data_IF_026662105672
#
_entry.id   IF_026662105672
#
_cell.length_a   1.000
_cell.length_b   1.000
_cell.length_c   1.000
_cell.angle_alpha   90.00
_cell.angle_beta   90.00
_cell.angle_gamma   90.00
#
_symmetry.space_group_name_H-M   'P 1'
#
loop_
_entity.id
_entity.type
_entity.pdbx_description
1 polymer ?
#
# COMPACT_ATOMS: atom_id res chain seq x y z
N UNK A 1 -20.34 29.89 -4.18
CA UNK A 1 -19.43 28.77 -5.36
C UNK A 1 -18.96 27.65 -4.16
N UNK A 2 -19.04 26.42 -4.54
CA UNK A 2 -18.73 25.88 -3.66
C UNK A 2 -16.80 25.33 -3.85
N UNK A 3 -16.21 25.63 -2.93
CA UNK A 3 -14.59 25.71 -3.10
C UNK A 3 -14.54 24.10 -3.65
N UNK A 4 -13.07 24.37 -4.63
CA UNK A 4 -12.65 23.23 -5.01
C UNK A 4 -12.09 22.12 -4.71
N UNK A 5 -11.45 21.16 -4.37
CA UNK A 5 -10.92 20.42 -3.53
C UNK A 5 -9.82 19.30 -4.09
N UNK A 6 -8.80 19.65 -3.12
CA UNK A 6 -7.80 19.18 -3.35
C UNK A 6 -7.24 18.09 -2.38
N UNK A 7 -7.02 16.86 -2.29
CA UNK A 7 -6.61 15.47 -1.33
C UNK A 7 -5.28 15.14 -1.55
N UNK A 8 -4.09 14.89 -0.66
CA UNK A 8 -3.01 14.62 -0.50
C UNK A 8 -2.99 13.83 0.65
N UNK A 9 -2.73 12.61 -0.11
CA UNK A 9 -2.55 11.08 0.54
C UNK A 9 -1.27 10.42 0.47
N UNK A 10 -1.07 11.04 2.04
CA UNK A 10 0.19 10.60 2.85
C UNK A 10 0.42 9.38 2.48
N UNK A 11 1.17 8.04 1.78
CA UNK A 11 0.79 6.80 2.60
C UNK A 11 1.89 6.66 3.63
N UNK A 12 1.19 5.54 4.08
CA UNK A 12 1.76 4.65 5.29
C UNK A 12 2.06 5.82 6.77
N UNK A 13 1.75 7.07 6.85
CA UNK A 13 2.19 7.88 7.70
C UNK A 13 0.43 7.92 8.53
N UNK A 14 1.05 6.77 9.86
CA UNK A 14 0.74 6.68 10.91
C UNK A 14 0.48 8.00 11.99
N UNK A 15 -1.00 8.02 12.64
CA UNK A 15 -0.84 9.41 13.46
C UNK A 15 0.34 9.54 14.49
N UNK A 16 0.89 8.39 14.69
CA UNK A 16 1.75 8.45 16.13
C UNK A 16 2.96 9.34 15.27
N UNK A 17 3.39 8.48 14.34
CA UNK A 17 4.59 9.09 13.81
C UNK A 17 4.30 10.53 12.75
N UNK A 18 3.31 10.92 12.73
CA UNK A 18 3.21 12.21 12.44
C UNK A 18 3.37 13.25 13.58
N UNK A 19 2.79 12.80 14.63
CA UNK A 19 3.22 13.74 16.05
C UNK A 19 4.31 13.81 15.81
N UNK A 20 5.26 12.61 16.47
CA UNK A 20 6.55 12.32 16.83
C UNK A 20 7.77 13.53 15.22
N UNK A 21 7.31 13.23 14.42
CA UNK A 21 7.65 14.22 13.10
C UNK A 21 7.49 15.63 13.72
N UNK A 22 6.40 15.94 13.91
CA UNK A 22 5.87 17.36 14.29
C UNK A 22 6.71 18.42 15.30
N UNK A 23 6.75 16.67 16.49
CA UNK A 23 7.30 17.13 17.71
C UNK A 23 9.07 17.25 17.57
N UNK A 24 9.61 16.52 16.29
CA UNK A 24 11.13 16.63 16.26
C UNK A 24 11.28 17.87 15.22
N UNK A 25 10.42 19.02 15.21
CA UNK A 25 10.40 20.11 14.00
C UNK A 25 11.11 19.50 12.78
N UNK A 26 10.42 18.62 12.03
CA UNK A 26 10.32 17.99 10.90
C UNK A 26 9.40 18.44 10.29
N UNK A 27 8.27 18.77 10.33
CA UNK A 27 7.35 19.46 9.29
C UNK A 27 6.58 20.49 9.79
N UNK A 28 7.05 21.93 9.62
CA UNK A 28 7.37 23.07 10.11
C UNK A 28 5.87 23.82 9.47
N UNK A 29 5.65 23.41 8.07
CA UNK A 29 4.77 23.93 7.29
C UNK A 29 3.37 23.72 7.79
N UNK A 30 3.25 21.80 7.98
CA UNK A 30 2.02 21.55 8.52
C UNK A 30 1.91 21.88 9.92
N UNK A 31 2.84 22.47 10.79
CA UNK A 31 2.33 22.79 11.81
C UNK A 31 1.56 23.89 11.81
N UNK A 32 2.39 25.23 10.71
CA UNK A 32 1.69 26.25 10.41
C UNK A 32 1.05 26.24 9.94
N UNK A 33 0.18 25.34 9.05
CA UNK A 33 -1.53 25.05 9.08
C UNK A 33 -2.41 24.80 10.28
N UNK A 34 -1.49 23.95 11.41
CA UNK A 34 -2.54 23.83 12.52
C UNK A 34 -2.59 24.96 13.23
N UNK A 35 -1.33 26.12 13.47
CA UNK A 35 -1.42 27.16 14.40
C UNK A 35 -2.12 27.94 13.82
N UNK A 36 -2.54 28.35 12.25
CA UNK A 36 -2.64 30.02 11.34
C UNK A 36 -3.60 29.63 10.72
N UNK A 37 -4.44 27.82 10.35
CA UNK A 37 -5.52 28.02 9.78
C UNK A 37 -6.22 26.86 10.36
N UNK A 38 -5.84 26.62 11.59
CA UNK A 38 -6.74 25.80 12.22
C UNK A 38 -6.95 24.04 11.84
N UNK A 39 -6.03 23.60 11.69
CA UNK A 39 -6.09 22.33 11.07
C UNK A 39 -5.93 21.77 12.42
N UNK A 40 -6.52 20.18 12.29
CA UNK A 40 -6.60 19.34 13.42
C UNK A 40 -6.02 18.14 13.00
N UNK A 41 -5.65 17.25 13.97
CA UNK A 41 -5.03 15.97 13.86
C UNK A 41 -6.61 15.07 13.72
N UNK A 42 -6.90 14.35 12.95
CA UNK A 42 -7.78 13.28 12.99
C UNK A 42 -7.31 12.07 13.30
N UNK A 43 -7.52 11.65 14.29
CA UNK A 43 -7.15 9.68 14.25
C UNK A 43 -8.06 9.09 13.82
N UNK A 44 -8.48 8.11 12.90
CA UNK A 44 -9.38 7.50 12.65
C UNK A 44 -8.88 5.54 12.57
N UNK A 45 -10.01 5.22 12.61
CA UNK A 45 -9.28 3.46 12.22
C UNK A 45 -9.46 3.31 10.88
N UNK A 46 -8.37 2.70 10.10
CA UNK A 46 -8.31 2.47 8.56
C UNK A 46 -8.78 0.98 8.48
N UNK A 47 -9.20 0.16 9.68
CA UNK A 47 -9.93 -1.07 8.90
C UNK A 47 -9.16 -1.86 9.05
N UNK A 48 -9.21 -3.51 9.02
CA UNK A 48 -8.39 -4.38 8.70
C UNK A 48 -9.10 -5.00 7.33
N UNK A 49 -8.27 -5.07 5.88
CA UNK A 49 -7.09 -4.98 6.33
C UNK A 49 -6.28 -3.10 5.89
N UNK A 50 -5.10 -3.29 6.67
CA UNK A 50 -4.63 -2.00 6.81
C UNK A 50 -4.08 -1.62 5.78
N UNK A 51 -4.11 -1.59 4.42
CA UNK A 51 -3.51 -1.71 3.15
C UNK A 51 -3.90 -0.40 2.06
N UNK A 52 -3.25 -0.30 1.48
CA UNK A 52 -3.37 0.87 0.09
C UNK A 52 -4.40 1.11 -0.23
N UNK A 53 -4.55 -0.65 -0.93
CA UNK A 53 -5.63 -0.72 -2.08
C UNK A 53 -7.39 -0.32 -1.50
N UNK A 54 -7.27 -1.27 -0.22
CA UNK A 54 -8.61 -1.09 0.96
C UNK A 54 -8.69 0.03 1.08
N UNK A 55 -8.03 1.09 1.50
CA UNK A 55 -8.34 2.48 2.66
C UNK A 55 -8.45 3.06 0.81
N UNK A 56 -7.80 3.38 -0.57
CA UNK A 56 -8.24 3.61 -1.56
C UNK A 56 -9.22 3.17 -2.25
N UNK A 57 -10.24 2.19 -2.07
CA UNK A 57 -10.97 1.54 -2.34
C UNK A 57 -12.29 2.98 -1.73
N UNK A 58 -12.19 3.09 -0.34
CA UNK A 58 -13.23 3.49 0.44
C UNK A 58 -12.76 5.19 0.00
N UNK A 59 -12.04 5.60 0.36
CA UNK A 59 -12.03 6.62 -0.23
C UNK A 59 -12.47 7.37 -1.38
N UNK A 60 -11.97 6.78 -3.03
CA UNK A 60 -12.09 6.91 -3.69
C UNK A 60 -13.81 6.81 -4.83
N UNK A 61 -14.32 5.67 -4.18
CA UNK A 61 -15.18 4.86 -4.40
C UNK A 61 -16.75 4.87 -3.36
N UNK A 62 -15.87 4.69 -2.40
CA UNK A 62 -17.00 4.65 -0.57
C UNK A 62 -17.28 3.20 -0.59
N UNK A 63 -16.76 2.43 -1.35
CA UNK A 63 -16.63 0.97 -1.19
C UNK A 63 -15.38 0.11 -1.21
N UNK A 64 -15.10 -0.15 0.19
CA UNK A 64 -14.29 -1.12 0.17
C UNK A 64 -14.45 -2.61 0.74
N UNK A 65 -15.69 -2.86 0.22
CA UNK A 65 -16.32 -4.60 1.33
C UNK A 65 -15.25 -5.51 0.58
N UNK A 66 -14.81 -5.21 -0.56
CA UNK A 66 -14.73 -6.59 -1.58
C UNK A 66 -13.27 -6.83 -2.06
N UNK A 67 -12.66 -5.61 -1.11
CA UNK A 67 -11.00 -5.24 -1.22
C UNK A 67 -10.36 -6.36 0.33
N UNK A 68 -9.94 -7.50 0.13
CA UNK A 68 -9.69 -8.05 0.91
C UNK A 68 -7.96 -7.92 1.28
N UNK A 69 -7.06 -7.41 0.31
CA UNK A 69 -5.83 -7.60 0.21
C UNK A 69 -4.73 -6.66 -0.81
N UNK A 70 -3.60 -6.62 -0.24
CA UNK A 70 -2.98 -6.12 -2.02
C UNK A 70 -3.05 -7.25 -2.82
N UNK A 71 -3.00 -8.39 -2.05
CA UNK A 71 -2.91 -9.02 -3.35
C UNK A 71 -4.43 -10.33 -2.79
N UNK A 72 -4.95 -10.76 -3.75
CA UNK A 72 -5.42 -11.75 -3.69
C UNK A 72 -6.30 -12.66 -4.69
N UNK A 73 -6.53 -13.87 -4.22
CA UNK A 73 -7.46 -14.74 -5.54
C UNK A 73 -8.82 -14.59 -5.71
N UNK A 74 -9.24 -13.52 -7.17
CA UNK A 74 -10.67 -13.66 -7.60
C UNK A 74 -11.01 -15.22 -8.06
N UNK A 75 -12.34 -15.70 -7.33
CA UNK A 75 -12.34 -17.38 -7.69
C UNK A 75 -13.14 -17.09 -9.04
N UNK A 76 -13.80 -15.87 -9.20
CA UNK A 76 -15.00 -15.87 -10.13
C UNK A 76 -13.93 -15.80 -11.44
N UNK A 77 -13.24 -14.66 -11.26
CA UNK A 77 -12.40 -14.49 -12.74
C UNK A 77 -10.86 -15.14 -12.84
N UNK A 78 -10.83 -16.14 -11.64
CA UNK A 78 -9.35 -17.51 -11.83
C UNK A 78 -8.16 -16.32 -12.10
N UNK A 79 -8.31 -15.18 -11.38
CA UNK A 79 -7.34 -14.50 -11.37
C UNK A 79 -6.55 -13.80 -10.21
N UNK A 80 -5.08 -13.92 -10.31
CA UNK A 80 -4.57 -13.52 -8.78
C UNK A 80 -4.75 -11.88 -9.39
N UNK A 81 -5.43 -11.51 -8.42
CA UNK A 81 -5.05 -9.93 -8.52
C UNK A 81 -4.12 -9.45 -7.52
N UNK A 82 -3.33 -8.24 -7.87
CA UNK A 82 -2.47 -7.44 -7.17
C UNK A 82 -2.06 -6.46 -8.01
N UNK A 83 -1.36 -5.20 -7.24
CA UNK A 83 -1.02 -3.84 -7.38
C UNK A 83 0.33 -4.01 -7.12
N UNK A 84 0.67 -2.47 -8.17
CA UNK A 84 2.71 -3.01 -8.61
C UNK A 84 2.54 -3.10 -9.87
N UNK A 85 3.97 -3.02 -9.93
CA UNK A 85 4.31 -3.21 -11.95
C UNK A 85 3.80 -4.23 -12.98
N UNK A 86 3.58 -5.31 -12.22
CA UNK A 86 2.20 -6.30 -13.18
C UNK A 86 1.12 -6.43 -12.29
N UNK A 87 0.40 -5.32 -12.03
CA UNK A 87 -0.84 -5.41 -11.54
C UNK A 87 -2.12 -6.18 -12.56
N UNK A 88 -2.94 -6.32 -11.64
CA UNK A 88 -3.98 -7.69 -12.68
C UNK A 88 -5.21 -7.05 -12.45
N UNK A 89 -5.44 -5.90 -11.43
CA UNK A 89 -6.88 -5.06 -10.71
C UNK A 89 -7.44 -5.24 -12.82
N UNK A 90 -6.82 -4.62 -13.56
CA UNK A 90 -7.67 -4.19 -14.69
C UNK A 90 -8.52 -5.50 -15.16
N UNK A 91 -8.14 -6.87 -14.98
CA UNK A 91 -9.12 -7.57 -15.35
C UNK A 91 -10.46 -8.07 -14.40
N UNK A 92 -10.55 -7.38 -13.46
CA UNK A 92 -11.60 -7.23 -12.67
C UNK A 92 -12.08 -6.30 -12.37
N UNK A 93 -11.42 -5.11 -12.99
CA UNK A 93 -11.93 -3.62 -12.16
C UNK A 93 -13.62 -3.66 -12.62
N UNK A 94 -14.52 -4.17 -13.11
CA UNK A 94 -15.63 -3.99 -13.75
C UNK A 94 -16.41 -4.43 -12.63
N UNK A 95 -16.27 -5.35 -11.89
CA UNK A 95 -16.86 -5.73 -10.94
C UNK A 95 -16.88 -5.42 -9.70
N UNK A 96 -15.33 -4.95 -9.42
CA UNK A 96 -15.17 -3.94 -7.80
C UNK A 96 -16.13 -3.02 -7.76
N UNK A 97 -16.35 -1.98 -8.42
CA UNK A 97 -16.60 -0.89 -8.10
C UNK A 97 -18.12 -0.42 -9.05
N UNK A 98 -18.81 -1.02 -9.51
CA UNK A 98 -20.16 -1.11 -10.18
C UNK A 98 -20.96 -0.77 -8.94
N UNK A 99 -22.15 0.84 -9.69
CA UNK A 99 -22.77 1.59 -9.05
C UNK A 99 -22.08 2.36 -7.79
N UNK A 100 -21.01 2.21 -7.84
CA UNK A 100 -19.76 3.27 -7.05
C UNK A 100 -19.76 4.71 -8.03
N UNK A 101 -20.06 5.64 -7.39
CA UNK A 101 -20.16 7.09 -7.51
C UNK A 101 -18.49 7.17 -7.38
N UNK A 102 -17.54 7.62 -8.56
CA UNK A 102 -15.95 8.19 -8.04
C UNK A 102 -15.59 9.44 -7.25
N UNK A 103 -14.80 9.61 -6.59
CA UNK A 103 -14.59 10.59 -6.05
C UNK A 103 -14.09 11.63 -6.60
N UNK A 104 -13.31 11.40 -7.98
CA UNK A 104 -12.15 12.33 -8.86
C UNK A 104 -12.91 12.37 -10.42
N UNK A 105 -14.36 11.80 -10.47
CA UNK A 105 -15.23 12.35 -11.99
C UNK A 105 -15.02 13.96 -11.97
N UNK A 106 -14.57 13.78 -13.40
CA UNK A 106 -14.52 15.19 -14.00
C UNK A 106 -13.61 16.16 -13.20
N UNK A 107 -12.15 15.28 -12.11
CA UNK A 107 -11.44 15.70 -11.93
C UNK A 107 -10.25 14.78 -12.09
N UNK A 108 -9.04 15.12 -11.14
CA UNK A 108 -7.63 14.28 -11.24
C UNK A 108 -7.23 13.45 -10.31
N UNK A 109 -7.00 12.16 -10.86
CA UNK A 109 -6.54 11.23 -9.63
C UNK A 109 -5.45 10.72 -10.19
N UNK A 110 -4.09 11.04 -9.48
CA UNK A 110 -2.54 11.04 -9.67
C UNK A 110 -2.15 10.24 -8.57
N UNK A 111 -1.65 9.12 -9.49
CA UNK A 111 -1.08 8.31 -8.08
C UNK A 111 -1.01 7.45 -7.35
N UNK A 112 -2.51 6.76 -7.79
CA UNK A 112 -3.28 6.22 -6.95
C UNK A 112 -3.67 4.53 -7.42
N UNK A 113 -4.04 3.45 -7.05
CA UNK A 113 -4.22 2.29 -7.25
C UNK A 113 -5.58 2.22 -8.06
N UNK A 114 -6.30 3.10 -8.41
CA UNK A 114 -7.02 2.99 -9.19
C UNK A 114 -7.80 4.42 -9.98
N UNK A 115 -8.25 4.26 -10.76
CA UNK A 115 -8.66 5.51 -11.70
C UNK A 115 -9.28 6.68 -11.46
N UNK A 116 -10.33 6.15 -10.52
CA UNK A 116 -11.60 6.89 -9.92
C UNK A 116 -11.90 7.62 -10.96
N UNK A 117 -12.20 7.57 -12.43
CA UNK A 117 -13.22 8.56 -13.02
C UNK A 117 -12.69 9.84 -13.30
N UNK A 118 -11.05 9.94 -12.84
CA UNK A 118 -10.45 10.90 -13.03
C UNK A 118 -10.16 11.18 -14.85
N UNK A 119 -10.28 12.54 -14.98
CA UNK A 119 -10.28 12.78 -16.93
C UNK A 119 -9.39 11.86 -17.41
N UNK A 120 -8.74 11.94 -18.45
CA UNK A 120 -7.69 10.92 -19.18
C UNK A 120 -6.76 11.62 -18.80
N UNK A 121 -6.70 13.18 -19.22
CA UNK A 121 -5.69 14.36 -19.22
C UNK A 121 -4.58 13.90 -17.42
N UNK A 122 -5.26 13.28 -16.67
CA UNK A 122 -4.72 13.56 -15.64
C UNK A 122 -4.56 12.25 -14.64
N UNK A 123 -5.65 10.82 -15.19
CA UNK A 123 -5.37 9.61 -14.79
C UNK A 123 -4.38 8.84 -14.68
N UNK A 124 -3.07 9.36 -13.57
CA UNK A 124 -2.01 8.71 -13.71
C UNK A 124 -2.36 7.37 -12.60
N UNK A 125 -2.32 6.38 -12.77
CA UNK A 125 -2.01 4.87 -12.36
C UNK A 125 -1.22 4.66 -10.98
N UNK A 126 -0.79 4.24 -10.44
CA UNK A 126 0.04 3.44 -9.77
C UNK A 126 1.34 2.69 -10.12
N UNK A 127 0.57 1.90 -11.18
CA UNK A 127 1.44 1.44 -12.57
C UNK A 127 2.01 2.24 -13.23
N UNK A 128 2.05 2.96 -13.76
CA UNK A 128 2.26 4.50 -14.62
C UNK A 128 3.19 5.16 -14.01
N UNK A 129 3.41 5.34 -12.68
CA UNK A 129 4.39 5.89 -12.38
C UNK A 129 6.18 4.72 -12.30
N UNK A 130 5.91 3.66 -12.97
CA UNK A 130 7.11 3.32 -13.62
C UNK A 130 7.33 4.06 -14.88
N UNK A 131 7.87 5.46 -15.11
CA UNK A 131 7.72 6.01 -15.77
C UNK A 131 8.94 5.32 -16.59
N UNK A 132 9.04 4.42 -17.74
CA UNK A 132 9.71 3.85 -19.36
C UNK A 132 9.70 2.95 -19.56
N UNK A 133 8.91 2.00 -18.32
CA UNK A 133 8.82 0.44 -18.90
C UNK A 133 7.56 -0.16 -19.55
N UNK A 134 6.62 0.76 -19.96
CA UNK A 134 5.42 0.40 -20.59
C UNK A 134 5.31 1.27 -21.39
N UNK A 135 4.99 0.80 -23.05
CA UNK A 135 4.23 0.95 -24.02
C UNK A 135 3.02 1.38 -23.98
N UNK A 136 2.83 2.58 -23.60
CA UNK A 136 1.36 3.50 -24.10
C UNK A 136 0.68 4.42 -23.67
N UNK A 137 0.76 4.64 -21.97
CA UNK A 137 0.43 5.15 -21.61
C UNK A 137 0.46 7.41 -21.69
N UNK A 138 -0.60 7.65 -22.32
CA UNK A 138 -0.89 9.02 -22.96
C UNK A 138 -0.55 9.69 -22.19
N UNK A 139 -0.72 9.57 -20.93
CA UNK A 139 -1.34 10.57 -20.04
C UNK A 139 0.01 11.33 -19.20
N UNK A 140 0.64 10.15 -18.56
CA UNK A 140 2.35 9.91 -18.29
C UNK A 140 2.81 10.46 -19.00
N UNK A 141 3.29 10.36 -20.02
CA UNK A 141 4.10 11.08 -21.02
C UNK A 141 3.62 12.78 -21.31
N UNK A 142 2.50 12.82 -20.92
CA UNK A 142 2.12 14.29 -20.88
C UNK A 142 2.46 15.34 -19.50
N UNK A 143 2.48 14.54 -18.55
CA UNK A 143 3.44 15.11 -17.21
C UNK A 143 5.00 15.08 -16.99
N UNK A 144 5.62 14.01 -17.89
CA UNK A 144 6.71 13.84 -17.86
C UNK A 144 7.23 14.28 -19.07
N UNK A 145 7.10 14.71 -19.75
CA UNK A 145 7.77 15.33 -20.90
C UNK A 145 7.87 17.50 -20.57
N UNK A 146 6.81 17.98 -20.29
CA UNK A 146 7.16 18.65 -19.58
C UNK A 146 7.67 19.18 -17.83
N UNK A 147 7.85 18.35 -17.35
CA UNK A 147 8.54 17.65 -16.37
C UNK A 147 10.15 18.37 -16.60
N UNK A 148 10.49 17.25 -17.94
CA UNK A 148 11.90 16.60 -18.14
C UNK A 148 12.35 18.32 -19.31
N UNK A 149 11.37 19.25 -19.86
CA UNK A 149 11.56 19.65 -20.62
C UNK A 149 12.06 21.20 -20.10
N UNK A 150 11.72 21.72 -18.66
CA UNK A 150 11.74 22.37 -18.01
C UNK A 150 13.62 22.26 -17.44
N UNK A 151 14.32 23.44 -18.08
CA UNK A 151 15.45 23.34 -17.40
C UNK A 151 15.99 23.54 -16.08
N UNK A 152 15.13 23.74 -15.07
CA UNK A 152 15.19 24.03 -13.69
C UNK A 152 14.99 22.89 -12.99
N UNK A 153 14.26 21.74 -13.32
CA UNK A 153 13.86 20.91 -13.16
C UNK A 153 14.61 19.33 -13.39
N UNK A 154 15.42 19.63 -14.75
CA UNK A 154 16.34 18.73 -15.57
C UNK A 154 17.57 18.87 -14.65
N UNK A 155 18.08 20.18 -13.66
CA UNK A 155 18.81 20.57 -12.78
C UNK A 155 18.78 19.96 -11.73
N UNK A 156 17.75 20.48 -11.17
CA UNK A 156 17.05 18.80 -9.93
C UNK A 156 16.97 17.91 -9.86
N UNK A 157 16.80 17.50 -10.91
CA UNK A 157 17.08 15.91 -11.52
C UNK A 157 18.00 15.62 -11.71
N UNK A 158 18.97 15.63 -12.16
CA UNK A 158 20.65 15.22 -11.97
C UNK A 158 21.21 15.66 -10.46
N UNK A 159 20.68 16.49 -9.91
CA UNK A 159 21.32 17.10 -8.65
C UNK A 159 20.89 16.40 -7.74
N UNK A 160 19.89 15.74 -8.04
CA UNK A 160 18.90 14.74 -6.95
C UNK A 160 19.98 13.41 -7.47
N UNK A 161 19.79 12.90 -8.43
CA UNK A 161 20.89 11.68 -9.06
C UNK A 161 21.96 11.85 -8.31
N UNK A 162 22.83 12.84 -8.50
CA UNK A 162 23.90 12.78 -8.04
C UNK A 162 24.19 12.79 -6.88
N UNK A 163 23.21 13.98 -5.66
CA UNK A 163 22.91 13.62 -4.28
C UNK A 163 22.56 11.94 -4.49
N UNK A 164 21.67 10.90 -4.92
CA UNK A 164 21.00 10.27 -4.39
C UNK A 164 22.70 8.39 -4.56
N UNK A 165 23.04 8.84 -5.82
CA UNK A 165 24.25 8.29 -5.67
C UNK A 165 25.06 8.54 -4.70
N UNK A 166 25.62 9.66 -4.29
CA UNK A 166 26.59 10.37 -3.07
C UNK A 166 26.34 9.67 -1.87
N UNK A 167 25.02 10.09 -1.50
CA UNK A 167 24.17 9.58 -0.29
C UNK A 167 24.19 7.74 0.18
N UNK A 168 23.50 7.11 -0.99
CA UNK A 168 23.64 5.78 -0.97
C UNK A 168 25.56 4.97 -0.50
N UNK A 169 26.14 5.76 -1.34
CA UNK A 169 27.76 5.16 -1.09
C UNK A 169 28.07 5.37 0.25
N UNK A 170 27.54 7.14 0.52
CA UNK A 170 28.19 7.39 1.93
C UNK A 170 27.87 6.82 2.94
N UNK A 171 26.01 6.01 3.01
CA UNK A 171 25.36 5.07 4.27
C UNK A 171 26.51 3.62 3.85
N UNK A 172 26.43 3.46 2.82
CA UNK A 172 26.86 1.71 2.29
C UNK A 172 28.41 2.07 3.14
N UNK A 173 29.52 2.64 2.93
CA UNK A 173 30.72 2.90 3.69
C UNK A 173 30.52 3.00 5.30
N UNK A 174 30.25 4.52 5.37
CA UNK A 174 29.61 4.14 6.82
C UNK A 174 29.00 2.81 7.77
N UNK A 175 27.72 2.43 7.26
CA UNK A 175 27.54 1.22 7.46
C UNK A 175 28.71 0.17 8.00
N UNK A 176 29.36 0.16 6.59
CA UNK A 176 30.60 -1.02 6.84
C UNK A 176 31.76 -0.51 7.94
N UNK A 177 32.05 0.78 7.68
CA UNK A 177 32.83 1.01 8.90
C UNK A 177 32.18 0.93 10.24
N UNK A 178 31.19 1.15 10.58
CA UNK A 178 30.17 0.92 11.74
C UNK A 178 30.06 -0.40 12.37
N UNK A 179 29.80 -1.55 11.68
CA UNK A 179 30.00 -3.00 12.03
C UNK A 179 28.19 -3.31 12.40
N UNK A 180 27.24 -2.55 11.50
CA UNK A 180 25.43 -2.67 11.13
C UNK A 180 25.74 -2.62 10.01
N UNK A 181 24.83 -4.06 9.31
CA UNK A 181 24.14 -4.69 8.47
C UNK A 181 23.87 -3.47 7.49
N UNK A 182 24.18 -2.98 6.57
CA UNK A 182 24.11 -2.21 5.78
C UNK A 182 22.35 -2.45 5.35
N UNK A 183 21.40 -1.17 5.26
CA UNK A 183 20.15 -1.94 4.21
C UNK A 183 20.73 -2.37 2.60
N UNK A 184 20.01 -3.16 2.14
CA UNK A 184 20.37 -4.20 0.86
C UNK A 184 20.52 -3.04 -0.20
N UNK A 185 21.44 -2.65 -1.05
CA UNK A 185 21.16 -2.01 -1.95
C UNK A 185 20.12 -1.42 -2.70
N UNK A 186 19.38 -2.06 -3.17
CA UNK A 186 17.98 -2.14 -3.73
C UNK A 186 17.46 -1.11 -2.73
N UNK A 187 17.57 -1.24 -2.01
CA UNK A 187 16.35 -0.52 -0.42
C UNK A 187 16.63 0.77 -1.20
N UNK A 188 17.71 1.10 -1.08
CA UNK A 188 18.44 2.86 -1.98
C UNK A 188 17.93 3.23 -2.57
N UNK A 189 18.15 2.29 -3.70
CA UNK A 189 17.70 2.81 -4.92
C UNK A 189 16.42 2.67 -4.83
N UNK A 190 15.08 2.05 -4.46
CA UNK A 190 14.02 2.10 -4.46
C UNK A 190 13.74 3.46 -3.57
N UNK A 191 14.08 3.56 -2.73
CA UNK A 191 13.88 5.03 -1.48
C UNK A 191 14.23 6.30 -2.46
N UNK A 192 14.99 6.21 -3.47
CA UNK A 192 15.62 7.49 -4.40
C UNK A 192 14.87 7.62 -5.77
N UNK A 193 14.45 6.39 -6.01
CA UNK A 193 13.48 6.75 -7.29
C UNK A 193 11.92 6.79 -6.42
N UNK A 194 11.25 6.78 -5.15
CA UNK A 194 10.26 7.23 -5.14
C UNK A 194 10.20 8.55 -4.67
N UNK A 195 11.77 9.69 -4.05
CA UNK A 195 11.67 10.57 -4.06
C UNK A 195 11.43 11.37 -5.31
N UNK A 196 11.98 11.25 -6.71
CA UNK A 196 11.96 11.51 -7.95
C UNK A 196 10.32 11.63 -8.53
N UNK A 197 9.45 10.60 -7.89
CA UNK A 197 8.20 10.11 -8.19
C UNK A 197 7.10 10.91 -7.42
N UNK A 198 7.90 11.19 -6.26
CA UNK A 198 6.81 12.42 -5.31
C UNK A 198 7.24 13.67 -6.08
N UNK A 199 8.28 13.93 -6.51
CA UNK A 199 8.06 15.73 -7.06
C UNK A 199 7.48 15.73 -8.68
N UNK A 200 7.56 14.37 -9.50
CA UNK A 200 6.75 14.33 -10.53
C UNK A 200 5.25 14.36 -9.98
N UNK A 201 4.69 13.80 -8.98
CA UNK A 201 3.70 13.76 -8.36
C UNK A 201 3.29 14.84 -8.09
N UNK A 202 3.55 15.75 -7.15
CA UNK A 202 3.48 17.27 -6.61
C UNK A 202 3.73 18.01 -8.01
N UNK A 203 4.44 18.39 -9.20
CA UNK A 203 4.19 19.23 -10.27
C UNK A 203 3.01 18.29 -11.56
N UNK A 204 2.45 17.68 -11.29
CA UNK A 204 1.21 16.54 -11.68
C UNK A 204 0.07 17.50 -11.01
N UNK A 205 -0.21 17.56 -9.72
CA UNK A 205 -1.35 18.37 -8.87
C UNK A 205 -1.07 19.93 -9.54
N UNK A 206 -0.30 20.31 -9.09
CA UNK A 206 0.29 21.62 -9.42
C UNK A 206 -0.19 22.07 -10.70
N UNK A 207 0.12 21.66 -11.88
CA UNK A 207 -0.55 21.41 -13.45
C UNK A 207 -2.12 21.09 -13.28
N UNK A 208 -2.57 20.23 -12.56
CA UNK A 208 -4.01 19.95 -12.11
C UNK A 208 -4.89 21.22 -11.65
N UNK A 209 -4.06 21.91 -10.57
CA UNK A 209 -4.83 22.63 -9.48
C UNK A 209 -4.58 23.72 -10.59
N UNK A 210 -3.79 24.22 -11.63
CA UNK A 210 -3.67 24.97 -12.57
C UNK A 210 -4.73 25.63 -14.16
N UNK A 211 -5.17 24.33 -14.13
CA UNK A 211 -5.97 24.01 -14.78
C UNK A 211 -6.88 23.99 -14.35
N UNK A 212 -7.34 24.06 -12.94
CA UNK A 212 -9.09 24.26 -13.01
C UNK A 212 -9.31 22.70 -12.41
N UNK A 213 -8.89 21.70 -12.20
CA UNK A 213 -9.51 20.12 -11.81
C UNK A 213 -10.00 19.98 -10.43
N UNK A 214 -11.00 19.39 -10.27
CA UNK A 214 -11.98 19.27 -9.08
C UNK A 214 -12.75 17.92 -8.99
N UNK A 215 -12.67 17.19 -8.33
CA UNK A 215 -11.73 16.79 -7.15
C UNK A 215 -10.06 16.74 -7.50
N UNK A 216 -8.89 17.10 -6.88
CA UNK A 216 -7.80 16.45 -7.50
C UNK A 216 -7.30 15.05 -6.33
N UNK A 217 -6.93 14.45 -5.88
CA UNK A 217 -6.49 13.24 -5.37
C UNK A 217 -5.09 12.57 -5.61
N UNK A 218 -3.81 12.65 -5.11
CA UNK A 218 -2.85 12.77 -5.26
C UNK A 218 -2.23 11.64 -4.03
N UNK A 219 -1.36 10.40 -4.43
CA UNK A 219 -0.74 9.72 -3.40
C UNK A 219 0.90 10.00 -3.43
N UNK A 220 1.43 9.60 -2.20
CA UNK A 220 2.50 10.36 -1.77
C UNK A 220 2.64 9.27 -1.16
N UNK A 221 4.25 8.43 -1.45
CA UNK A 221 4.14 7.10 -1.00
C UNK A 221 6.20 6.90 -0.33
N UNK A 222 6.75 8.24 -0.56
CA UNK A 222 8.11 8.32 0.12
C UNK A 222 8.03 8.02 1.61
N UNK A 223 7.15 8.00 2.63
CA UNK A 223 7.61 7.84 3.58
C UNK A 223 7.11 6.22 4.15
N UNK A 224 6.12 5.63 3.54
CA UNK A 224 5.69 4.17 3.17
C UNK A 224 6.74 3.25 2.96
N UNK A 225 7.64 3.58 1.67
CA UNK A 225 8.41 3.19 0.89
C UNK A 225 10.25 3.22 2.14
N UNK A 226 10.02 4.02 2.27
CA UNK A 226 11.23 4.43 3.52
C UNK A 226 11.58 3.69 4.87
N UNK A 227 9.75 3.96 5.18
CA UNK A 227 9.33 3.11 6.50
C UNK A 227 9.42 1.50 6.51
N UNK A 228 9.16 0.91 4.95
CA UNK A 228 9.58 -0.58 4.50
C UNK A 228 11.30 -0.81 4.84
N UNK A 229 11.79 0.18 3.88
CA UNK A 229 13.39 0.11 4.04
C UNK A 229 13.72 0.07 5.39
N UNK A 230 13.81 0.85 6.40
CA UNK A 230 14.53 1.15 7.46
C UNK A 230 13.68 1.17 8.66
N UNK A 231 12.10 1.19 8.92
CA UNK A 231 10.93 1.06 9.93
C UNK A 231 10.51 2.63 10.04
N UNK A 232 9.48 2.11 10.67
CA UNK A 232 8.92 3.64 10.82
C UNK A 232 9.41 5.13 11.39
N UNK A 233 9.96 4.69 12.77
CA UNK A 233 10.52 4.98 13.92
C UNK A 233 11.95 5.24 13.13
N UNK A 234 12.94 5.05 12.18
CA UNK A 234 14.16 5.41 11.72
C UNK A 234 14.03 6.82 12.11
N UNK A 235 15.12 7.10 12.04
CA UNK A 235 15.03 8.73 11.68
C UNK A 235 15.21 9.32 10.14
N UNK A 236 15.79 8.20 9.70
CA UNK A 236 15.66 7.97 8.22
C UNK A 236 14.83 8.20 7.74
N UNK A 237 13.87 7.74 7.70
CA UNK A 237 12.30 7.23 7.57
C UNK A 237 11.76 8.67 7.98
N UNK A 238 11.89 9.35 9.04
CA UNK A 238 11.04 10.20 9.83
C UNK A 238 11.66 11.48 9.01
N UNK A 239 12.78 11.44 8.84
CA UNK A 239 13.31 13.03 7.68
C UNK A 239 12.96 13.21 6.36
N UNK A 240 12.09 12.29 5.89
CA UNK A 240 11.33 12.16 4.47
C UNK A 240 10.63 13.04 4.30
N UNK A 241 9.67 13.52 5.90
CA UNK A 241 8.75 13.73 6.09
C UNK A 241 8.88 15.51 6.23
N UNK A 242 10.20 15.74 5.85
CA UNK A 242 10.33 17.52 5.27
C UNK A 242 10.24 17.70 3.93
N UNK A 243 10.64 16.34 3.10
CA UNK A 243 10.20 16.51 2.08
C UNK A 243 8.65 16.52 1.70
N UNK A 244 8.46 15.99 2.12
CA UNK A 244 6.22 16.00 2.30
C UNK A 244 5.82 16.91 2.57
N UNK A 245 6.10 17.50 3.58
CA UNK A 245 5.85 18.94 4.41
C UNK A 245 5.96 20.07 3.53
N UNK A 246 7.36 20.44 2.39
CA UNK A 246 7.53 21.07 1.36
C UNK A 246 6.78 21.14 -0.08
N UNK A 247 6.17 19.95 0.00
CA UNK A 247 5.17 19.59 -0.75
C UNK A 247 3.68 20.17 -0.25
N UNK A 248 3.56 19.74 0.70
CA UNK A 248 1.94 20.57 1.25
C UNK A 248 2.29 21.87 1.34
N UNK A 249 3.23 22.69 1.78
CA UNK A 249 3.78 23.99 1.50
C UNK A 249 3.16 24.49 0.55
N UNK A 250 3.88 24.26 -1.01
CA UNK A 250 3.86 24.40 -2.37
C UNK A 250 2.12 24.56 -2.96
N UNK A 251 1.69 23.19 -2.67
CA UNK A 251 0.08 23.10 -3.03
C UNK A 251 -0.75 23.76 -2.07
N UNK A 252 -0.79 23.86 -0.79
CA UNK A 252 -0.98 24.99 0.11
C UNK A 252 -1.04 26.37 -0.27
N UNK A 253 0.08 27.21 -0.87
CA UNK A 253 -0.03 28.35 -1.67
C UNK A 253 -0.74 28.26 -2.80
N UNK A 254 -0.86 27.66 -3.53
CA UNK A 254 -1.81 27.42 -4.83
C UNK A 254 -3.34 27.54 -4.51
N UNK A 255 -3.59 27.52 -3.39
CA UNK A 255 -5.14 27.63 -3.35
C UNK A 255 -5.74 28.44 -3.59
N UNK A 256 -4.65 30.00 -3.04
CA UNK A 256 -5.98 31.63 -3.66
C UNK A 256 -7.19 31.53 -3.43
N UNK A 257 -7.49 30.98 -2.20
CA UNK A 257 -9.21 30.78 -1.81
C UNK A 257 -10.15 30.08 -2.57
N UNK A 258 -9.50 29.38 -3.90
CA UNK A 258 -10.22 28.48 -5.02
C UNK A 258 -10.61 27.09 -4.55
N UNK A 259 -9.06 26.62 -3.62
CA UNK A 259 -9.35 24.96 -3.30
C UNK A 259 -9.13 24.62 -1.37
N UNK A 260 -9.82 23.96 -1.13
CA UNK A 260 -9.98 23.35 0.02
C UNK A 260 -9.01 22.03 -0.01
N UNK A 261 -8.06 22.10 1.13
CA UNK A 261 -7.02 21.38 1.42
C UNK A 261 -7.36 20.02 2.38
N UNK A 262 -7.30 18.93 2.09
CA UNK A 262 -7.66 17.66 2.62
C UNK A 262 -6.01 16.80 2.58
N UNK A 263 -4.99 17.03 3.94
CA UNK A 263 -4.01 15.84 3.98
C UNK A 263 -4.92 14.52 4.76
N UNK A 264 -4.46 13.04 4.59
CA UNK A 264 -5.08 12.06 4.52
C UNK A 264 -3.81 11.18 4.53
N UNK A 265 -3.88 10.00 5.28
CA UNK A 265 -2.81 9.15 5.05
C UNK A 265 -4.02 8.06 5.74
N UNK A 266 -3.65 6.17 4.67
CA UNK A 266 -4.42 5.54 4.74
C UNK A 266 -4.40 4.30 5.68
N UNK A 267 -3.56 4.29 6.05
CA UNK A 267 -2.72 3.51 7.21
C UNK A 267 -1.20 4.04 7.89
N UNK A 268 -1.18 3.22 9.45
CA UNK A 268 -0.03 3.78 9.98
C UNK A 268 0.96 2.51 8.85
N UNK A 269 2.24 2.37 10.14
CA UNK A 269 3.41 1.25 10.26
C UNK A 269 3.62 0.78 11.49
N UNK A 270 4.40 -0.16 11.56
CA UNK A 270 4.70 -0.68 12.69
C UNK A 270 5.68 -1.83 12.64
N UNK A 271 7.06 -1.59 13.06
CA UNK A 271 8.24 -3.03 13.24
C UNK A 271 7.68 -3.93 13.52
N UNK A 272 8.38 -4.81 12.39
CA UNK A 272 7.09 -6.01 12.81
C UNK A 272 8.66 -7.15 11.99
N UNK A 273 9.02 -8.37 12.39
CA UNK A 273 10.02 -9.84 12.44
C UNK A 273 9.39 -10.66 11.44
N UNK A 274 10.21 -10.74 10.79
CA UNK A 274 9.46 -11.74 9.63
C UNK A 274 9.19 -13.24 10.74
N UNK A 275 8.13 -13.90 10.24
CA UNK A 275 7.30 -14.88 10.74
C UNK A 275 8.29 -16.13 10.73
N UNK A 276 9.63 -15.98 10.54
CA UNK A 276 10.55 -17.34 10.48
C UNK A 276 11.66 -17.06 10.75
N UNK A 277 11.41 -15.28 12.01
CA UNK A 277 12.71 -15.08 12.52
C UNK A 277 13.46 -16.14 13.51
N UNK A 278 12.58 -16.63 14.58
CA UNK A 278 12.91 -17.35 15.75
C UNK A 278 13.32 -18.29 15.44
N UNK A 279 12.93 -19.27 14.66
CA UNK A 279 13.29 -20.63 14.64
C UNK A 279 13.52 -21.29 13.39
N UNK A 280 13.67 -19.93 12.13
CA UNK A 280 13.77 -20.62 10.49
C UNK A 280 12.05 -20.67 9.66
N UNK A 281 10.84 -21.23 10.59
CA UNK A 281 10.19 -21.98 10.09
C UNK A 281 9.25 -20.91 9.39
N UNK A 282 8.89 -21.49 8.35
CA UNK A 282 8.06 -20.57 7.43
C UNK A 282 6.53 -21.25 7.66
N UNK A 283 5.45 -20.54 7.57
CA UNK A 283 4.49 -20.66 7.14
C UNK A 283 3.68 -21.77 7.02
N UNK A 284 3.89 -21.88 5.59
CA UNK A 284 3.91 -22.66 4.13
C UNK A 284 4.08 -23.75 4.70
N UNK A 285 5.88 -24.25 5.53
CA UNK A 285 6.19 -25.32 6.24
C UNK A 285 5.32 -26.20 7.02
N UNK A 286 4.68 -24.94 7.92
CA UNK A 286 4.03 -25.71 8.78
C UNK A 286 2.02 -26.11 8.19
N UNK A 287 1.86 -25.50 7.61
CA UNK A 287 0.62 -25.80 6.84
C UNK A 287 0.58 -26.84 5.78
N UNK A 288 2.11 -27.24 5.21
CA UNK A 288 2.25 -28.59 4.70
C UNK A 288 1.99 -29.85 5.65
N UNK A 289 3.07 -29.27 6.55
CA UNK A 289 2.48 -30.10 7.95
C UNK A 289 1.15 -30.92 7.53
N UNK A 290 0.19 -29.77 8.46
CA UNK A 290 -0.88 -30.16 8.65
C UNK A 290 -1.80 -30.49 7.58
N UNK A 291 -1.14 -30.36 6.26
CA UNK A 291 -2.20 -31.01 5.14
C UNK A 291 -1.05 -31.81 4.32
N UNK A 292 -0.65 -33.59 4.64
CA UNK A 292 0.13 -34.30 3.75
C UNK A 292 -0.75 -34.07 2.67
N UNK A 293 0.03 -34.31 1.71
CA UNK A 293 -0.22 -34.83 0.19
C UNK A 293 -0.42 -33.48 -0.19
N UNK A 294 -0.31 -31.79 0.37
CA UNK A 294 -0.91 -30.86 -0.65
C UNK A 294 0.41 -30.37 -1.19
N UNK A 295 0.61 -29.32 -2.03
CA UNK A 295 1.60 -28.46 -2.60
C UNK A 295 1.33 -27.01 -1.96
N UNK A 296 2.26 -26.53 -1.14
CA UNK A 296 1.99 -24.84 -0.81
C UNK A 296 2.69 -24.24 -1.57
N UNK A 297 1.97 -23.35 -1.76
CA UNK A 297 3.02 -21.85 -2.43
C UNK A 297 2.73 -21.00 -1.34
N UNK A 298 4.21 -20.34 -0.79
CA UNK A 298 3.71 -19.04 -0.52
C UNK A 298 4.41 -17.73 -1.41
N UNK A 299 3.93 -16.58 -0.69
CA UNK A 299 4.54 -14.98 -1.45
C UNK A 299 5.33 -15.72 -2.27
N UNK A 300 6.15 -14.36 -2.99
CA UNK A 300 7.67 -14.89 -3.80
C UNK A 300 7.92 -16.23 -4.32
N UNK A 301 6.53 -17.19 -4.55
CA UNK A 301 6.88 -18.86 -5.17
C UNK A 301 7.80 -19.58 -4.45
N UNK A 302 7.95 -19.52 -2.72
CA UNK A 302 8.78 -20.41 -2.50
C UNK A 302 7.35 -21.62 -1.86
N UNK A 303 8.21 -22.80 -2.67
CA UNK A 303 7.28 -23.79 -2.12
C UNK A 303 7.69 -24.59 -1.12
N UNK A 304 6.49 -25.73 -0.61
CA UNK A 304 6.31 -26.57 0.27
C UNK A 304 5.39 -28.01 0.42
N UNK A 305 5.59 -29.03 1.42
CA UNK A 305 5.04 -30.01 0.93
C UNK A 305 5.07 -30.93 -0.06
N UNK A 306 4.10 -31.65 -0.39
CA UNK A 306 4.43 -32.49 -1.71
C UNK A 306 5.00 -31.45 -3.02
N UNK A 307 5.40 -32.71 -4.32
CA UNK A 307 5.58 -32.07 -5.39
C UNK A 307 4.75 -32.07 -6.22
N UNK A 308 4.25 -31.03 -6.76
CA UNK A 308 3.50 -30.38 -7.73
C UNK A 308 2.46 -31.42 -8.19
N UNK A 309 3.70 -32.14 -9.36
CA UNK A 309 3.03 -33.48 -9.86
C UNK A 309 2.23 -34.71 -9.31
N UNK A 310 2.69 -34.48 -8.37
CA UNK A 310 2.18 -35.62 -7.41
C UNK A 310 0.75 -35.08 -6.07
N UNK A 311 0.55 -33.98 -6.03
CA UNK A 311 0.49 -33.27 -4.69
C UNK A 311 -1.43 -33.45 -5.31
N UNK A 312 -2.25 -33.99 -4.20
CA UNK A 312 -3.98 -34.24 -4.03
C UNK A 312 -4.44 -32.81 -3.87
N UNK A 313 -3.51 -31.44 -4.07
CA UNK A 313 -4.24 -30.34 -4.17
C UNK A 313 -3.18 -29.48 -4.07
N UNK A 314 -3.61 -27.71 -4.18
CA UNK A 314 -2.65 -26.98 -3.97
C UNK A 314 -3.30 -25.69 -2.73
N UNK A 315 -2.77 -25.45 -2.08
CA UNK A 315 -2.55 -24.15 -1.32
C UNK A 315 -1.80 -22.81 -1.93
N UNK A 316 -2.46 -22.07 -1.90
CA UNK A 316 -1.73 -20.67 -1.85
C UNK A 316 -1.92 -19.87 -0.68
N UNK A 317 -0.60 -19.12 -0.05
CA UNK A 317 -0.82 -18.25 0.84
C UNK A 317 -0.39 -16.91 0.51
N UNK A 318 -0.79 -16.09 0.90
CA UNK A 318 -0.66 -14.63 0.41
C UNK A 318 -0.67 -13.56 1.23
N UNK A 319 0.37 -12.24 1.83
CA UNK A 319 0.75 -11.83 2.82
C UNK A 319 0.49 -10.41 2.49
N UNK A 320 0.20 -9.61 3.29
CA UNK A 320 -0.39 -8.51 3.25
C UNK A 320 -0.29 -7.94 4.75
N UNK A 321 0.60 -6.77 4.85
CA UNK A 321 0.67 -6.58 6.08
C UNK A 321 0.87 -7.49 7.44
N UNK A 322 0.38 -7.31 8.43
CA UNK A 322 -0.12 -8.73 9.44
C UNK A 322 -0.95 -9.45 9.23
N UNK A 323 -1.51 -9.53 7.86
CA UNK A 323 -2.60 -10.79 7.12
C UNK A 323 -2.09 -11.38 6.46
N UNK A 324 -2.33 -12.78 6.37
CA UNK A 324 -2.38 -13.50 5.64
C UNK A 324 -3.41 -14.48 5.26
N UNK A 325 -3.81 -14.73 3.61
CA UNK A 325 -4.99 -15.42 3.00
C UNK A 325 -4.19 -16.83 2.78
N UNK A 326 -5.27 -17.68 2.92
CA UNK A 326 -5.29 -18.97 2.50
C UNK A 326 -6.22 -19.45 1.37
N UNK A 327 -5.41 -19.44 0.58
CA UNK A 327 -6.35 -20.24 -1.07
C UNK A 327 -6.25 -21.69 -0.64
N UNK A 328 -7.44 -22.42 -0.96
CA UNK A 328 -7.32 -23.67 -1.59
C UNK A 328 -7.65 -23.68 -3.28
N UNK A 329 -6.87 -23.32 -4.14
CA UNK A 329 -6.52 -23.24 -5.06
C UNK A 329 -7.58 -24.14 -6.20
N UNK A 330 -7.67 -25.59 -5.81
CA UNK A 330 -8.35 -26.35 -6.49
C UNK A 330 -10.03 -26.65 -6.14
N UNK A 331 -10.27 -25.58 -4.90
CA UNK A 331 -11.52 -25.80 -4.62
C UNK A 331 -12.57 -24.76 -5.27
N UNK A 332 -13.41 -24.95 -6.34
CA UNK A 332 -14.34 -24.04 -7.12
C UNK A 332 -14.96 -22.91 -6.73
N UNK A 333 -15.42 -23.97 -5.12
CA UNK A 333 -16.53 -22.81 -4.33
C UNK A 333 -15.49 -22.48 -2.65
N UNK A 334 -15.93 -21.29 -2.07
CA UNK A 334 -15.37 -21.07 -0.59
C UNK A 334 -15.88 -22.02 0.12
N UNK A 335 -15.06 -22.87 0.93
CA UNK A 335 -15.11 -23.33 1.88
C UNK A 335 -15.66 -22.56 3.34
N UNK A 336 -16.73 -23.16 3.69
CA UNK A 336 -17.41 -23.26 5.38
C UNK A 336 -16.16 -23.64 6.43
N UNK A 337 -16.31 -22.82 7.25
CA UNK A 337 -15.76 -23.03 8.49
C UNK A 337 -15.76 -24.40 8.76
N UNK A 338 -17.00 -24.89 8.67
CA UNK A 338 -17.33 -26.43 8.97
C UNK A 338 -17.18 -27.55 7.94
N UNK A 339 -16.95 -27.34 6.91
CA UNK A 339 -16.08 -27.97 5.66
C UNK A 339 -14.39 -27.74 5.73
N UNK A 340 -13.70 -26.90 6.41
CA UNK A 340 -12.21 -27.31 6.88
C UNK A 340 -12.43 -27.70 8.21
N UNK A 341 -13.17 -27.54 8.95
CA UNK A 341 -12.67 -28.61 10.43
C UNK A 341 -13.26 -30.11 10.22
N UNK A 342 -14.14 -30.63 9.26
CA UNK A 342 -14.45 -31.71 8.91
C UNK A 342 -13.63 -32.23 7.59
N UNK A 343 -13.05 -31.61 6.98
CA UNK A 343 -11.70 -31.95 5.76
C UNK A 343 -10.73 -32.10 6.37
N UNK A 344 -9.77 -30.91 6.64
CA UNK A 344 -8.50 -30.63 7.40
C UNK A 344 -8.66 -30.08 8.88
N UNK A 345 -9.19 -31.10 9.96
CA UNK A 345 -8.92 -30.92 10.85
C UNK A 345 -7.47 -30.34 11.59
N UNK A 346 -6.88 -31.18 11.39
CA UNK A 346 -4.95 -30.69 11.64
C UNK A 346 -4.27 -28.93 11.52
N UNK A 347 -5.15 -28.66 10.29
CA UNK A 347 -5.05 -27.60 10.33
C UNK A 347 -5.53 -26.57 10.66
N UNK A 348 -7.12 -26.45 11.06
CA UNK A 348 -7.65 -25.47 11.92
C UNK A 348 -7.21 -25.66 13.14
N UNK A 349 -6.42 -26.64 13.60
CA UNK A 349 -5.98 -27.08 15.17
C UNK A 349 -4.54 -26.75 15.01
N UNK A 350 -4.03 -26.71 13.91
CA UNK A 350 -2.21 -26.13 13.86
C UNK A 350 -2.32 -24.78 13.75
N UNK A 351 -3.36 -24.14 13.16
CA UNK A 351 -3.84 -22.59 13.33
C UNK A 351 -4.39 -21.96 15.06
N UNK A 352 -5.24 -22.57 15.41
CA UNK A 352 -5.60 -22.38 16.86
C UNK A 352 -4.04 -22.21 17.76
N UNK A 353 -3.44 -22.94 17.64
CA UNK A 353 -2.51 -23.72 18.70
C UNK A 353 -0.81 -22.74 17.84
N UNK A 354 -0.90 -21.99 16.71
CA UNK A 354 0.51 -21.52 16.59
C UNK A 354 0.36 -19.95 17.48
N UNK A 355 1.30 -19.90 17.81
CA UNK A 355 1.67 -18.55 18.83
C UNK A 355 1.76 -17.42 18.18
N UNK A 356 2.38 -17.41 16.90
CA UNK A 356 2.72 -16.52 16.39
C UNK A 356 1.77 -16.19 15.33
N UNK A 357 0.36 -16.65 15.73
CA UNK A 357 -1.09 -16.25 15.39
C UNK A 357 -1.72 -15.92 15.48
N UNK A 358 -2.25 -14.28 15.93
CA UNK A 358 -3.03 -13.93 16.62
C UNK A 358 -4.73 -14.32 16.92
N UNK A 359 -4.84 -14.64 15.41
CA UNK A 359 -6.29 -14.75 15.02
C UNK A 359 -6.21 -15.36 13.85
N UNK A 360 -7.23 -16.09 13.63
CA UNK A 360 -7.60 -16.90 12.20
C UNK A 360 -9.53 -16.18 12.27
N UNK A 361 -9.60 -15.88 10.97
CA UNK A 361 -11.13 -15.64 10.70
C UNK A 361 -11.59 -16.61 9.39
N UNK A 362 -12.65 -17.18 9.79
CA UNK A 362 -12.94 -17.79 8.40
C UNK A 362 -14.91 -17.68 8.51
N UNK A 363 -15.05 -17.92 7.71
CA UNK A 363 -16.63 -17.88 6.92
C UNK A 363 -17.58 -19.46 7.46
N UNK A 364 -18.42 -19.40 8.34
CA UNK A 364 -19.46 -20.56 8.50
C UNK A 364 -20.21 -20.19 7.42
N UNK A 365 -21.07 -21.08 7.98
CA UNK A 365 -21.94 -21.35 7.46
C UNK A 365 -23.21 -20.83 7.57
N UNK A 366 -23.60 -20.07 8.82
CA UNK A 366 -24.53 -18.68 9.20
C UNK A 366 -23.74 -17.43 9.81
N UNK A 367 -22.43 -17.91 10.86
CA UNK A 367 -22.02 -16.83 11.24
C UNK A 367 -20.51 -16.73 10.96
N UNK A 368 -19.83 -15.95 11.18
CA UNK A 368 -18.20 -15.57 10.84
C UNK A 368 -17.26 -16.25 12.40
N UNK A 369 -16.68 -16.62 11.67
CA UNK A 369 -15.80 -17.60 12.92
C UNK A 369 -14.28 -17.30 13.22
N UNK A 370 -14.04 -16.78 14.34
CA UNK A 370 -12.98 -16.31 14.47
C UNK A 370 -12.25 -17.26 16.13
N UNK A 371 -11.24 -18.10 15.74
CA UNK A 371 -10.72 -18.80 16.64
C UNK A 371 -8.98 -18.40 16.72
N UNK A 372 -8.69 -18.73 18.42
CA UNK A 372 -7.09 -18.56 18.66
C UNK A 372 -6.99 -19.80 19.63
N UNK A 373 -5.45 -19.58 20.07
CA UNK A 373 -5.63 -20.82 21.11
C UNK A 373 -6.45 -20.68 22.57
N UNK A 374 -7.01 -19.15 22.67
CA UNK A 374 -7.83 -19.19 23.59
C UNK A 374 -9.04 -19.73 23.72
N UNK A 375 -9.71 -19.66 22.55
CA UNK A 375 -10.73 -20.52 21.91
C UNK A 375 -11.51 -19.74 20.63
N UNK A 376 -13.08 -20.87 20.57
CA UNK A 376 -13.51 -20.16 19.22
C UNK A 376 -15.00 -19.57 19.64
N UNK A 377 -14.72 -18.01 18.66
CA UNK A 377 -15.85 -17.22 19.00
C UNK A 377 -16.58 -17.18 17.89
N UNK A 378 -18.32 -16.91 17.78
CA UNK A 378 -19.00 -16.65 16.66
C UNK A 378 -19.29 -15.18 16.53
N UNK A 379 -19.41 -14.48 15.53
CA UNK A 379 -19.86 -13.19 15.12
C UNK A 379 -20.92 -13.17 14.10
N UNK A 380 -22.24 -12.45 13.98
CA UNK A 380 -23.11 -12.04 13.29
C UNK A 380 -22.16 -12.01 12.02
N UNK A 381 -22.55 -12.86 11.03
CA UNK A 381 -22.15 -12.70 9.18
C UNK A 381 -22.26 -10.80 9.06
N UNK A 382 -21.39 -10.49 9.25
CA UNK A 382 -21.34 -9.48 7.63
C UNK A 382 -21.46 -9.22 6.06
N UNK A 383 -23.12 -9.32 5.77
CA UNK A 383 -22.81 -9.50 4.37
C UNK A 383 -22.48 -8.96 4.04
#
# INVERSE_FOLDING_TARGET
MGSALVVLHIDGLGADSLEEALRQGLMPFTEHLMDQEGYTIHRYRCGVPSTTPFAQAGILYGDNSEIPSFRWWDRERQVLVQFGARSTFKKVADKYFQGCRPLTEGGACIAACYPAGADEDFGISYQERSYGEQQGSRSAWRVLLPYLANPVHLGDWVWHTVVSIWRTVSMYVRARLSGRHPARPYVLTDALQEIFVHHLTRFAVEKAMGKGFSPIYAGFYAFDETGHAFGPADKHSLRILRHVDRTIEKIAGMRNGRYQLVVLSDHGQIETEPFYREDGMHLGRLVAGWMPGFHVVEMKGKTFGAQREHARGRVHLTYSGGLGHLYLADEPRRLSFEDLERRFPDLVKGFATQKRIALVMARGQSDDIFFTASGLHRGEAVK
#
